data_IF_642455553808
#
_entry.id   IF_642455553808
#
_cell.length_a   1.000
_cell.length_b   1.000
_cell.length_c   1.000
_cell.angle_alpha   90.00
_cell.angle_beta   90.00
_cell.angle_gamma   90.00
#
_symmetry.space_group_name_H-M   'P 1'
#
loop_
_entity.id
_entity.type
_entity.pdbx_description
1 polymer ?
#
# COMPACT_ATOMS: atom_id res chain seq x y z
N UNK A 1 4.98 -17.28 1.12
CA UNK A 1 3.75 -17.37 0.04
C UNK A 1 4.10 -17.45 -1.53
N UNK A 2 3.64 -18.14 -2.23
CA UNK A 2 4.11 -18.39 -3.89
C UNK A 2 3.78 -16.75 -4.19
N UNK A 3 5.15 -16.34 -5.19
CA UNK A 3 5.20 -15.05 -6.02
C UNK A 3 3.97 -14.59 -6.62
N UNK A 4 3.37 -16.11 -7.14
CA UNK A 4 1.35 -15.11 -7.75
C UNK A 4 0.76 -14.50 -6.42
N UNK A 5 0.49 -15.54 -4.75
CA UNK A 5 0.02 -14.51 -4.45
C UNK A 5 0.54 -13.29 -3.65
N UNK A 6 1.94 -13.52 -3.75
CA UNK A 6 2.49 -12.24 -3.20
C UNK A 6 1.87 -11.24 -4.21
N UNK A 7 1.98 -11.81 -5.39
CA UNK A 7 1.50 -9.96 -6.10
C UNK A 7 0.33 -9.90 -5.70
N UNK A 8 -0.62 -10.68 -5.93
CA UNK A 8 -1.82 -10.73 -5.79
C UNK A 8 -2.42 -9.94 -4.58
N UNK A 9 -1.50 -10.14 -3.48
CA UNK A 9 -2.03 -9.59 -2.27
C UNK A 9 -1.37 -7.96 -2.70
N UNK A 10 -0.26 -7.80 -2.96
CA UNK A 10 0.20 -6.43 -3.20
C UNK A 10 -0.82 -5.38 -3.78
N UNK A 11 -0.98 -6.29 -5.39
CA UNK A 11 -2.21 -5.51 -5.85
C UNK A 11 -3.61 -5.44 -4.96
N UNK A 12 -3.91 -6.15 -4.41
CA UNK A 12 -5.66 -5.90 -4.06
C UNK A 12 -5.34 -4.70 -2.79
N UNK A 13 -4.23 -4.23 -2.45
CA UNK A 13 -3.49 -3.42 -1.56
C UNK A 13 -3.67 -2.33 -2.16
N UNK A 14 -2.81 -2.03 -3.23
CA UNK A 14 -2.76 -1.33 -4.47
C UNK A 14 -4.22 -0.77 -4.85
N UNK A 15 -5.47 -1.77 -5.30
CA UNK A 15 -6.49 -1.15 -5.58
C UNK A 15 -7.89 -0.87 -4.94
N UNK A 16 -7.28 -1.58 -3.09
CA UNK A 16 -7.91 -1.07 -2.43
C UNK A 16 -7.79 0.25 -1.90
N UNK A 17 -6.71 1.04 -2.06
CA UNK A 17 -5.90 2.10 -1.48
C UNK A 17 -6.81 2.96 -2.78
N UNK A 18 -6.38 2.91 -3.58
CA UNK A 18 -6.52 3.66 -5.14
C UNK A 18 -8.20 3.73 -4.86
N UNK A 19 -8.90 3.04 -4.79
CA UNK A 19 -10.76 3.13 -4.46
C UNK A 19 -10.87 4.10 -3.28
N UNK A 20 -10.23 3.85 -2.08
CA UNK A 20 -10.49 4.77 -1.13
C UNK A 20 -9.73 6.37 -1.63
N UNK A 21 -9.13 6.49 -2.75
CA UNK A 21 -8.61 7.61 -3.09
C UNK A 21 -9.42 8.64 -3.88
N UNK A 22 -10.37 7.79 -4.84
CA UNK A 22 -10.89 7.93 -5.84
C UNK A 22 -12.33 8.10 -4.94
N UNK A 23 -12.56 7.58 -4.11
CA UNK A 23 -14.24 7.61 -3.59
C UNK A 23 -13.98 8.31 -2.79
N UNK A 24 -13.61 9.64 -2.24
CA UNK A 24 -13.57 10.19 -1.20
C UNK A 24 -13.33 11.52 -1.78
N UNK A 25 -14.40 12.11 -1.33
CA UNK A 25 -14.73 13.79 -1.87
C UNK A 25 -13.93 14.59 -0.88
N UNK A 26 -13.87 14.38 0.27
CA UNK A 26 -13.27 15.24 1.74
C UNK A 26 -12.30 14.95 2.33
N UNK A 27 -10.90 14.33 1.44
CA UNK A 27 -9.64 14.07 1.72
C UNK A 27 -9.01 15.62 2.34
N UNK A 28 -8.52 15.61 3.26
CA UNK A 28 -7.56 16.66 3.60
C UNK A 28 -5.92 16.41 2.99
N UNK A 29 -5.32 17.55 2.75
CA UNK A 29 -4.11 17.74 1.74
C UNK A 29 -3.16 16.25 2.88
N UNK A 30 -3.45 16.60 3.55
CA UNK A 30 -2.63 15.18 4.61
C UNK A 30 -3.45 14.01 4.45
N UNK A 31 -4.02 14.10 4.35
CA UNK A 31 -4.87 12.40 3.63
C UNK A 31 -3.94 11.41 2.48
N UNK A 32 -4.54 12.77 1.28
CA UNK A 32 -3.92 12.51 0.07
C UNK A 32 -2.26 12.39 0.31
N UNK A 33 -1.46 12.83 1.00
CA UNK A 33 0.22 12.78 1.11
C UNK A 33 0.10 11.43 1.85
N UNK A 34 -0.65 11.05 2.68
CA UNK A 34 -0.51 9.32 3.42
C UNK A 34 -0.50 8.97 2.47
N UNK A 35 -1.96 8.56 1.50
CA UNK A 35 -2.43 7.56 0.84
C UNK A 35 -1.34 7.20 -0.54
N UNK A 36 -1.07 8.78 -1.15
CA UNK A 36 0.32 8.66 -1.57
C UNK A 36 1.26 8.06 -1.36
N UNK A 37 1.90 8.26 -0.27
CA UNK A 37 3.47 7.67 0.13
C UNK A 37 2.74 6.07 -0.06
N UNK A 38 1.80 5.71 0.54
CA UNK A 38 1.12 4.26 0.73
C UNK A 38 0.88 3.73 -0.77
N UNK A 39 0.93 3.84 -1.82
CA UNK A 39 0.52 3.56 -3.12
C UNK A 39 1.83 3.86 -3.73
N UNK A 40 3.46 4.73 -3.14
CA UNK A 40 4.43 4.96 -3.93
C UNK A 40 4.96 3.81 -3.20
N UNK A 41 4.91 3.26 -2.15
CA UNK A 41 5.79 1.92 -0.93
C UNK A 41 5.35 0.98 -2.38
N UNK A 42 3.84 0.38 -2.23
CA UNK A 42 3.50 -0.49 -2.88
C UNK A 42 3.72 -1.24 -3.99
N UNK A 43 4.05 0.54 -5.06
CA UNK A 43 3.93 0.24 -6.15
C UNK A 43 6.12 -0.47 -6.57
N UNK A 44 6.39 0.68 -5.40
CA UNK A 44 7.89 -0.11 -5.55
C UNK A 44 8.69 -1.29 -4.78
N UNK A 45 7.33 -2.14 -4.01
CA UNK A 45 7.35 -3.02 -3.32
C UNK A 45 6.87 -4.22 -4.57
N UNK A 46 6.02 -3.82 -5.60
CA UNK A 46 5.42 -4.54 -6.85
C UNK A 46 6.56 -5.05 -7.99
N UNK A 47 7.60 -3.62 -8.07
CA UNK A 47 8.70 -3.66 -8.93
C UNK A 47 9.56 -4.42 -8.63
N UNK A 48 10.20 -4.58 -7.47
CA UNK A 48 11.58 -5.12 -7.20
C UNK A 48 11.14 -6.18 -7.34
N UNK A 49 12.66 -6.98 -7.76
CA UNK A 49 12.56 -8.52 -8.16
C UNK A 49 13.34 -9.08 -6.55
N UNK A 50 13.21 -10.46 -6.50
CA UNK A 50 13.79 -11.04 -5.45
C UNK A 50 13.65 -11.03 -4.12
N UNK A 51 12.31 -10.36 -3.41
CA UNK A 51 12.23 -10.30 -2.23
C UNK A 51 11.88 -11.44 -1.27
N UNK A 52 12.48 -11.84 -0.45
CA UNK A 52 11.52 -12.82 0.60
C UNK A 52 10.12 -12.53 1.22
N UNK A 53 9.49 -13.58 1.66
CA UNK A 53 8.18 -12.97 2.22
C UNK A 53 8.06 -11.81 3.69
N UNK A 54 9.59 -12.42 4.04
CA UNK A 54 9.66 -11.33 5.59
C UNK A 54 9.54 -9.70 5.12
N UNK A 55 10.66 -9.82 4.00
CA UNK A 55 10.57 -7.92 3.13
C UNK A 55 9.60 -7.85 2.59
N UNK A 56 8.76 -8.51 2.07
CA UNK A 56 7.23 -8.38 1.90
C UNK A 56 5.92 -7.70 3.35
N UNK A 57 6.62 -8.73 4.21
CA UNK A 57 5.39 -8.70 5.35
C UNK A 57 5.93 -7.34 5.85
N UNK A 58 7.21 -6.73 6.00
CA UNK A 58 7.68 -5.43 6.67
C UNK A 58 7.31 -4.57 5.68
N UNK A 59 7.50 -4.36 4.72
CA UNK A 59 6.78 -2.91 4.00
C UNK A 59 5.29 -3.11 3.83
N UNK A 60 4.69 -4.18 3.75
CA UNK A 60 3.22 -4.06 4.29
C UNK A 60 3.28 -3.51 5.44
N UNK A 61 3.96 -3.99 6.43
CA UNK A 61 3.31 -3.54 7.88
C UNK A 61 4.05 -1.59 8.35
N UNK A 62 4.63 -1.25 7.07
CA UNK A 62 5.18 -0.21 7.02
C UNK A 62 3.70 0.96 6.52
N UNK A 63 3.45 0.54 5.46
CA UNK A 63 2.08 0.71 4.79
C UNK A 63 0.82 0.56 5.74
N UNK A 64 0.70 -0.50 6.75
CA UNK A 64 -0.18 -0.40 7.32
C UNK A 64 -0.36 1.03 8.56
N UNK A 65 0.98 0.95 8.71
CA UNK A 65 1.40 1.82 9.99
C UNK A 65 0.95 3.52 9.52
N UNK A 66 0.97 3.44 7.97
CA UNK A 66 0.99 5.10 7.15
C UNK A 66 -0.31 4.97 7.23
N UNK A 67 -1.18 4.07 7.22
CA UNK A 67 -2.50 4.21 6.86
C UNK A 67 -3.46 4.04 8.30
N UNK A 68 -2.83 3.98 9.68
CA UNK A 68 -3.25 4.41 10.66
C UNK A 68 -3.57 5.68 11.18
N UNK A 69 -2.46 6.56 10.40
CA UNK A 69 -2.22 7.84 10.24
C UNK A 69 -3.53 9.07 9.51
N UNK A 70 -4.41 7.91 8.89
CA UNK A 70 -5.70 8.34 8.11
C UNK A 70 -6.51 8.03 8.41
N UNK A 71 -6.81 6.92 9.38
CA UNK A 71 -7.89 6.90 9.72
C UNK A 71 -8.16 7.09 11.62
N UNK A 72 -7.09 7.39 12.12
CA UNK A 72 -7.15 8.32 13.21
C UNK A 72 -7.00 10.09 12.86
#
# INVERSE_FOLDING_TARGET
MSRLKQNQNIDNLIQGITVITESQCSLSEQDKVVLSEALERLQNLKRKKGKTNQQILEEIAKVIELLTKFFV
#
